data_IF_518168120963
#
_entry.id   IF_518168120963
#
_cell.length_a   1.000
_cell.length_b   1.000
_cell.length_c   1.000
_cell.angle_alpha   90.00
_cell.angle_beta   90.00
_cell.angle_gamma   90.00
#
_symmetry.space_group_name_H-M   'P 1'
#
loop_
_entity.id
_entity.type
_entity.pdbx_description
1 polymer ?
#
# COMPACT_ATOMS: atom_id res chain seq x y z
N UNK A 1 -3.93 -5.98 38.30
CA UNK A 1 -3.73 -6.06 36.87
C UNK A 1 -4.38 -5.06 35.90
N UNK A 2 -3.47 -4.23 35.29
CA UNK A 2 -3.57 -3.54 34.35
C UNK A 2 -4.13 -3.30 33.39
N UNK A 3 -5.54 -3.44 32.86
CA UNK A 3 -6.12 -4.05 31.43
C UNK A 3 -5.09 -3.10 30.32
N UNK A 4 -4.49 -3.15 29.62
CA UNK A 4 -4.08 -2.19 28.56
C UNK A 4 -5.38 -1.85 27.34
N UNK A 5 -5.58 -0.96 27.56
CA UNK A 5 -6.92 -0.31 26.20
C UNK A 5 -6.18 -0.58 24.88
N UNK A 6 -7.15 -0.81 24.28
CA UNK A 6 -6.93 -0.71 22.55
C UNK A 6 -5.69 0.85 22.08
N UNK A 7 -4.57 0.05 21.54
CA UNK A 7 -4.20 1.18 20.95
C UNK A 7 -4.98 2.14 20.25
N UNK A 8 -4.45 3.55 20.26
CA UNK A 8 -5.23 4.45 19.52
C UNK A 8 -4.95 4.15 17.67
N UNK A 9 -6.14 3.98 17.10
CA UNK A 9 -6.19 4.27 15.91
C UNK A 9 -5.03 4.91 15.04
N UNK A 10 -4.10 4.64 14.42
CA UNK A 10 -3.04 5.66 13.55
C UNK A 10 -3.91 6.29 12.11
N UNK A 11 -4.51 7.28 12.68
CA UNK A 11 -5.47 7.63 11.03
C UNK A 11 -4.67 8.38 10.18
N UNK A 12 -3.27 8.93 10.28
CA UNK A 12 -2.11 9.37 9.91
C UNK A 12 -3.54 10.91 8.86
N UNK A 13 -3.47 11.39 9.50
CA UNK A 13 -4.43 12.78 9.08
C UNK A 13 -3.95 13.15 7.98
N UNK A 14 -4.70 14.27 7.04
CA UNK A 14 -4.25 14.88 5.84
C UNK A 14 -3.21 14.23 5.14
N UNK A 15 -2.04 15.46 5.32
CA UNK A 15 -0.92 14.80 3.87
C UNK A 15 -0.20 13.79 4.72
N UNK A 16 -0.07 13.52 5.96
CA UNK A 16 0.77 12.40 6.85
C UNK A 16 -0.07 10.85 6.34
N UNK A 17 -0.58 10.80 5.68
CA UNK A 17 -1.36 9.82 4.98
C UNK A 17 -0.29 9.23 3.84
N UNK A 18 0.17 10.50 2.21
CA UNK A 18 1.03 10.57 1.59
C UNK A 18 2.26 9.91 2.03
N UNK A 19 3.14 10.52 3.31
CA UNK A 19 4.12 9.88 3.94
C UNK A 19 3.76 8.78 4.11
N UNK A 20 2.89 8.00 4.90
CA UNK A 20 2.47 6.74 4.91
C UNK A 20 3.13 6.00 3.83
N UNK A 21 1.62 6.55 3.19
CA UNK A 21 1.32 5.53 2.00
C UNK A 21 2.59 5.29 0.80
N UNK A 22 3.57 6.26 1.10
CA UNK A 22 4.93 6.29 0.14
C UNK A 22 6.23 5.02 1.02
N UNK A 23 6.07 5.41 2.35
CA UNK A 23 6.88 4.30 2.90
C UNK A 23 6.76 2.91 3.07
N UNK A 24 5.27 2.86 3.20
CA UNK A 24 4.72 1.83 3.30
C UNK A 24 4.73 0.59 1.61
N UNK A 25 4.69 1.36 0.52
CA UNK A 25 4.52 0.74 -0.77
C UNK A 25 6.40 0.80 -1.41
N UNK A 26 7.14 1.62 -0.35
CA UNK A 26 8.38 1.57 -0.46
C UNK A 26 9.20 0.10 -0.18
N UNK A 27 8.81 -0.06 1.35
CA UNK A 27 9.10 -1.19 2.01
C UNK A 27 8.11 -2.92 0.65
N UNK A 28 7.22 -2.52 0.06
CA UNK A 28 6.49 -3.39 -0.59
C UNK A 28 6.75 -3.98 -1.53
N UNK A 29 7.56 -2.58 -1.89
CA UNK A 29 8.34 -2.95 -3.46
C UNK A 29 9.74 -3.49 -3.39
N UNK A 30 10.40 -3.28 -2.28
CA UNK A 30 11.46 -3.99 -1.93
C UNK A 30 11.25 -5.58 -1.68
N UNK A 31 10.61 -5.84 -1.12
CA UNK A 31 9.98 -7.32 -0.77
C UNK A 31 9.01 -8.39 -1.53
N UNK A 32 9.03 -7.26 -2.74
CA UNK A 32 7.53 -8.10 -3.55
C UNK A 32 8.12 -9.18 -3.67
N UNK A 33 8.93 -9.78 -4.73
CA UNK A 33 9.19 -11.13 -4.99
C UNK A 33 10.18 -11.61 -4.02
N UNK A 34 10.39 -11.49 -2.78
CA UNK A 34 11.22 -12.18 -1.74
C UNK A 34 10.24 -13.55 -1.71
N UNK A 35 11.03 -14.77 -2.01
CA UNK A 35 9.57 -16.34 -1.29
C UNK A 35 9.16 -16.00 0.01
N UNK A 36 8.12 -16.80 -0.19
CA UNK A 36 7.62 -17.47 1.28
C UNK A 36 6.82 -15.65 1.88
N UNK A 37 7.03 -15.29 2.73
CA UNK A 37 6.36 -14.10 3.81
C UNK A 37 6.22 -12.98 3.04
N UNK A 38 7.28 -12.75 2.40
CA UNK A 38 7.89 -11.51 1.37
C UNK A 38 6.88 -10.64 0.55
N UNK A 39 6.06 -11.78 -0.26
CA UNK A 39 4.85 -11.60 -1.14
C UNK A 39 3.72 -11.60 -0.44
N UNK A 40 3.65 -12.39 0.81
CA UNK A 40 2.05 -12.02 1.31
C UNK A 40 2.07 -10.92 2.36
N UNK A 41 3.59 -10.15 2.61
CA UNK A 41 3.43 -9.01 3.11
C UNK A 41 2.95 -8.05 2.80
N UNK A 42 3.96 -8.17 1.72
CA UNK A 42 3.62 -6.93 0.13
C UNK A 42 2.66 -6.82 -0.64
N UNK A 43 1.87 -7.64 -0.64
CA UNK A 43 0.23 -7.42 -1.64
C UNK A 43 -0.84 -7.09 -0.08
N UNK A 44 -0.46 -7.65 1.42
CA UNK A 44 -1.37 -7.06 2.05
C UNK A 44 -1.10 -5.39 2.54
N UNK A 45 -0.07 -5.03 2.47
CA UNK A 45 0.75 -4.11 2.45
C UNK A 45 -0.01 -2.63 1.34
N UNK A 46 -0.03 -3.39 0.13
CA UNK A 46 -0.36 -2.45 -1.18
C UNK A 46 -1.83 -2.62 -0.94
N UNK A 47 -2.73 -3.50 -0.20
CA UNK A 47 -4.70 -3.54 -0.23
C UNK A 47 -4.74 -2.45 0.87
N UNK A 48 -3.67 -2.66 2.31
CA UNK A 48 -3.92 -2.09 3.21
C UNK A 48 -3.82 -0.06 2.92
N UNK A 49 -2.94 0.36 1.97
CA UNK A 49 -2.95 2.01 1.81
C UNK A 49 -3.32 1.74 0.20
N UNK A 50 -3.90 1.00 -0.04
CA UNK A 50 -5.44 1.35 -0.83
C UNK A 50 -6.22 1.64 -0.61
N UNK A 51 -6.97 0.28 0.46
CA UNK A 51 -8.26 0.98 1.40
C UNK A 51 -7.68 2.64 2.01
N UNK A 52 -6.55 2.50 3.07
CA UNK A 52 -6.67 3.85 3.72
C UNK A 52 -6.60 5.19 2.70
N UNK A 53 -6.29 5.39 1.52
CA UNK A 53 -6.39 6.16 0.26
C UNK A 53 -7.59 6.36 -0.07
N UNK A 54 -8.80 5.57 -0.48
CA UNK A 54 -9.65 5.28 -1.28
C UNK A 54 -10.63 5.83 0.42
N UNK A 55 -10.73 5.18 1.25
CA UNK A 55 -11.53 5.52 2.41
C UNK A 55 -11.23 7.56 2.84
N UNK A 56 -9.90 7.74 2.91
CA UNK A 56 -10.02 8.66 3.17
C UNK A 56 -10.41 10.27 2.14
N UNK A 57 -10.15 9.83 0.95
CA UNK A 57 -10.56 10.90 -0.69
C UNK A 57 -10.68 9.60 -1.54
N UNK A 58 -11.75 9.49 -1.67
CA UNK A 58 -12.36 8.15 -3.15
C UNK A 58 -11.49 9.14 -4.82
N UNK A 59 -12.18 10.52 -4.67
CA UNK A 59 -11.84 10.72 -5.85
C UNK A 59 -10.52 11.76 -6.02
N UNK A 60 -9.71 12.50 -4.99
CA UNK A 60 -8.56 12.30 -5.28
C UNK A 60 -7.64 11.62 -5.39
N UNK A 61 -8.05 10.23 -4.65
CA UNK A 61 -6.65 9.47 -5.50
C UNK A 61 -7.39 7.94 -6.32
N UNK A 62 -8.34 8.36 -6.75
CA UNK A 62 -9.07 7.63 -7.94
C UNK A 62 -8.07 6.60 -8.82
N UNK A 63 -6.75 7.42 -9.10
CA UNK A 63 -6.75 6.87 -10.06
C UNK A 63 -5.23 5.90 -9.45
N UNK A 64 -4.49 6.41 -8.21
CA UNK A 64 -4.14 5.68 -7.57
C UNK A 64 -4.07 4.17 -6.90
N UNK A 65 -5.40 4.68 -6.18
CA UNK A 65 -6.07 3.15 -6.25
C UNK A 65 -6.39 2.64 -7.22
N UNK A 66 -6.60 2.62 -8.37
CA UNK A 66 -6.65 2.01 -9.86
C UNK A 66 -5.21 1.56 -9.87
N UNK A 67 -4.24 2.04 -9.87
CA UNK A 67 -2.69 1.36 -10.05
C UNK A 67 -2.87 0.58 -9.05
N UNK A 68 -2.71 0.71 -7.84
CA UNK A 68 -2.57 -0.25 -6.86
C UNK A 68 -3.29 -1.49 -6.85
N UNK A 69 -4.86 -1.31 -7.30
CA UNK A 69 -5.46 -2.60 -7.96
C UNK A 69 -4.35 -3.77 -8.37
N UNK A 70 -4.18 -3.05 -9.57
CA UNK A 70 -3.66 -3.65 -10.68
C UNK A 70 -2.15 -4.10 -10.41
N UNK A 71 -1.31 -3.75 -9.49
CA UNK A 71 -0.06 -3.70 -8.80
C UNK A 71 -0.39 -5.04 -7.65
N UNK A 72 -1.46 -5.00 -6.99
CA UNK A 72 -2.36 -6.10 -6.11
C UNK A 72 -2.30 -7.52 -7.14
N UNK A 73 -3.30 -7.14 -8.39
CA UNK A 73 -3.79 -8.08 -8.99
C UNK A 73 -2.22 -8.76 -9.62
N UNK A 74 -1.54 -8.34 -10.23
CA UNK A 74 -0.29 -8.63 -10.50
C UNK A 74 1.14 -9.75 -9.76
N UNK A 75 0.90 -8.93 -8.43
CA UNK A 75 1.99 -9.58 -7.58
C UNK A 75 1.18 -11.07 -7.12
N UNK A 76 -0.01 -11.14 -6.48
CA UNK A 76 -0.79 -12.33 -6.84
C UNK A 76 -0.83 -13.44 -7.76
N UNK A 77 -0.67 -12.86 -9.05
CA UNK A 77 -0.31 -13.65 -10.13
C UNK A 77 1.05 -13.89 -10.64
N UNK A 78 1.79 -13.51 -9.70
CA UNK A 78 3.62 -13.67 -9.44
C UNK A 78 3.97 -12.95 -10.76
N UNK A 79 3.37 -11.80 -11.49
CA UNK A 79 3.79 -11.04 -12.71
C UNK A 79 4.75 -9.96 -11.95
N UNK A 80 5.57 -10.35 -11.34
CA UNK A 80 6.15 -9.42 -10.49
C UNK A 80 7.17 -8.18 -11.47
N UNK A 81 7.58 -8.10 -12.40
CA UNK A 81 8.03 -7.33 -12.96
C UNK A 81 6.98 -6.17 -13.53
N UNK A 82 5.69 -6.20 -13.86
CA UNK A 82 4.41 -5.81 -13.92
C UNK A 82 3.63 -4.80 -12.58
N UNK A 83 4.40 -5.96 -11.67
CA UNK A 83 3.98 -5.08 -10.26
C UNK A 83 4.81 -3.93 -9.72
N UNK A 84 6.50 -4.40 -9.94
CA UNK A 84 7.16 -3.02 -9.54
C UNK A 84 7.03 -2.12 -10.38
N UNK A 85 6.42 -2.37 -12.02
CA UNK A 85 6.51 -0.87 -12.67
C UNK A 85 4.95 -0.40 -12.19
N UNK A 86 4.32 -1.19 -11.76
CA UNK A 86 2.95 -0.25 -11.06
C UNK A 86 2.79 0.32 -9.67
N UNK A 87 3.62 -0.16 -9.21
CA UNK A 87 4.48 0.04 -7.80
C UNK A 87 5.32 1.54 -7.91
N UNK A 88 6.09 1.84 -8.85
CA UNK A 88 6.65 2.43 -9.34
C UNK A 88 5.47 4.04 -10.00
N UNK A 89 4.71 3.38 -10.66
CA UNK A 89 4.23 5.06 -10.97
C UNK A 89 3.13 5.33 -9.75
N UNK A 90 2.62 4.32 -9.02
CA UNK A 90 1.94 5.06 -8.12
C UNK A 90 2.84 5.70 -7.07
N UNK A 91 3.82 5.26 -6.55
CA UNK A 91 4.89 6.23 -6.01
C UNK A 91 5.34 7.37 -6.37
N UNK A 92 5.22 7.47 -8.24
CA UNK A 92 5.39 8.64 -8.77
C UNK A 92 4.14 9.71 -8.36
N UNK A 93 2.87 8.88 -8.16
CA UNK A 93 1.70 9.73 -7.96
C UNK A 93 1.50 10.20 -6.65
N UNK A 94 1.95 9.96 -6.09
CA UNK A 94 2.10 9.93 -4.69
C UNK A 94 3.23 11.26 -3.86
N UNK A 95 3.59 12.13 -5.21
CA UNK A 95 4.62 13.10 -5.20
C UNK A 95 3.67 14.22 -4.48
#
# INVERSE_FOLDING_TARGET
MEILHPKELDTHPGDQIVAWARDQLAIARSILDNPGGGLLFATQTIGQVRSGLHERDAERWQDIVRTLDRAEDAAVHREFATSHILLDEALAKLA
#
